data_IF_737149362619
#
_entry.id   IF_737149362619
#
_cell.length_a   1.000
_cell.length_b   1.000
_cell.length_c   1.000
_cell.angle_alpha   90.00
_cell.angle_beta   90.00
_cell.angle_gamma   90.00
#
_symmetry.space_group_name_H-M   'P 1'
#
loop_
_entity.id
_entity.type
_entity.pdbx_description
1 polymer ?
#
# COMPACT_ATOMS: atom_id res chain seq x y z
N UNK A 1 -9.43 -43.19 6.92
CA UNK A 1 -10.23 -42.57 7.71
C UNK A 1 -9.84 -41.96 9.29
N UNK A 2 -9.12 -41.17 9.22
CA UNK A 2 -7.87 -40.38 10.30
C UNK A 2 -6.96 -39.63 9.91
N UNK A 3 -6.80 -38.52 10.45
CA UNK A 3 -5.89 -37.21 10.55
C UNK A 3 -6.02 -36.01 9.40
N UNK A 4 -7.09 -35.93 9.78
CA UNK A 4 -7.57 -34.37 9.66
C UNK A 4 -6.10 -33.31 10.02
N UNK A 5 -5.75 -33.09 8.44
CA UNK A 5 -4.86 -32.01 8.40
C UNK A 5 -4.80 -30.99 9.15
N UNK A 6 -3.83 -29.88 10.00
CA UNK A 6 -4.09 -29.21 10.70
C UNK A 6 -5.28 -28.17 10.70
N UNK A 7 -6.51 -28.10 10.92
CA UNK A 7 -7.88 -27.57 10.50
C UNK A 7 -7.40 -26.21 11.28
N UNK A 8 -7.42 -24.63 10.58
CA UNK A 8 -7.14 -23.31 11.14
C UNK A 8 -7.54 -23.37 12.49
N UNK A 9 -8.89 -24.52 13.06
CA UNK A 9 -9.01 -24.79 14.35
C UNK A 9 -7.79 -24.43 15.35
N UNK A 10 -6.96 -25.68 15.04
CA UNK A 10 -6.20 -25.69 15.88
C UNK A 10 -4.77 -24.79 15.71
N UNK A 11 -4.75 -23.89 15.01
CA UNK A 11 -3.87 -23.31 15.07
C UNK A 11 -4.28 -21.99 15.90
N UNK A 12 -5.90 -21.47 15.81
CA UNK A 12 -6.26 -20.34 16.20
C UNK A 12 -6.78 -20.82 17.79
N UNK A 13 -6.54 -21.93 18.36
CA UNK A 13 -6.13 -22.71 19.63
C UNK A 13 -4.85 -22.35 20.74
N UNK A 14 -3.74 -22.83 19.32
CA UNK A 14 -2.48 -22.49 19.96
C UNK A 14 -2.17 -21.01 20.41
N UNK A 15 -3.09 -20.13 19.42
CA UNK A 15 -2.40 -18.91 19.87
C UNK A 15 -3.35 -18.12 20.55
N UNK A 16 -4.51 -18.56 20.57
CA UNK A 16 -5.28 -17.61 21.91
C UNK A 16 -4.54 -18.51 23.18
N UNK A 17 -4.46 -20.31 23.32
CA UNK A 17 -3.76 -21.07 24.61
C UNK A 17 -1.99 -19.91 24.81
N UNK A 18 -1.74 -19.24 23.66
CA UNK A 18 -0.84 -18.72 24.29
C UNK A 18 -0.83 -17.31 24.61
N UNK A 19 -1.84 -16.73 24.08
CA UNK A 19 -2.23 -15.59 23.73
C UNK A 19 -3.07 -15.23 25.64
N UNK A 20 -3.43 -15.92 25.72
CA UNK A 20 -4.52 -16.01 27.55
C UNK A 20 -3.50 -17.11 28.59
N UNK A 21 -2.04 -17.20 28.23
CA UNK A 21 -1.03 -17.53 29.21
C UNK A 21 -1.30 -19.38 29.65
N UNK A 22 -2.72 -19.50 29.07
CA UNK A 22 -2.51 -21.14 29.27
C UNK A 22 -1.19 -22.19 28.70
N UNK A 23 -0.72 -22.53 29.63
CA UNK A 23 0.86 -23.46 28.99
C UNK A 23 0.34 -24.75 28.01
N UNK A 24 0.43 -24.31 26.68
CA UNK A 24 0.30 -25.55 25.14
C UNK A 24 1.81 -25.87 25.23
N UNK A 25 2.21 -26.87 25.91
CA UNK A 25 3.52 -27.35 26.56
C UNK A 25 4.00 -27.59 24.93
N UNK A 26 4.94 -26.70 24.43
CA UNK A 26 4.95 -26.80 23.34
C UNK A 26 5.31 -27.90 22.42
N UNK A 27 6.13 -29.35 23.70
CA UNK A 27 6.46 -30.60 23.14
C UNK A 27 4.85 -30.94 22.74
N UNK A 28 4.17 -30.72 23.67
CA UNK A 28 2.90 -31.57 22.85
C UNK A 28 2.32 -31.02 21.94
N UNK A 29 2.48 -30.39 21.50
CA UNK A 29 1.92 -29.41 20.19
C UNK A 29 2.68 -29.83 19.39
N UNK A 30 4.00 -30.15 19.22
CA UNK A 30 5.16 -30.83 18.54
C UNK A 30 4.98 -31.94 17.85
N UNK A 31 4.31 -33.20 18.93
CA UNK A 31 4.24 -34.21 19.31
C UNK A 31 2.72 -34.72 18.60
N UNK A 32 1.81 -33.95 18.73
CA UNK A 32 0.90 -34.23 18.11
C UNK A 32 0.81 -33.28 16.66
N UNK A 33 1.45 -32.31 16.06
CA UNK A 33 1.27 -31.61 15.03
C UNK A 33 2.69 -32.66 14.39
N UNK A 34 3.48 -33.33 14.92
CA UNK A 34 4.46 -34.28 14.42
C UNK A 34 3.58 -35.64 13.34
N UNK A 35 2.51 -35.75 14.45
CA UNK A 35 1.79 -36.65 14.21
C UNK A 35 0.54 -36.70 13.14
N UNK A 36 0.34 -35.35 12.44
CA UNK A 36 -0.70 -35.35 11.89
C UNK A 36 -0.36 -34.49 10.10
N UNK A 37 1.17 -34.51 9.92
CA UNK A 37 1.85 -33.51 8.74
C UNK A 37 1.13 -34.60 7.29
N UNK A 38 0.40 -34.25 6.55
CA UNK A 38 1.18 -33.67 5.51
C UNK A 38 0.96 -32.87 4.39
N UNK A 39 2.05 -31.81 4.13
CA UNK A 39 1.91 -30.60 3.46
C UNK A 39 1.27 -30.76 2.22
N UNK A 40 0.09 -29.68 2.72
CA UNK A 40 -0.59 -29.51 1.57
C UNK A 40 -0.82 -27.97 1.81
N UNK A 41 -0.38 -26.76 0.68
CA UNK A 41 -0.62 -25.35 1.01
C UNK A 41 -2.15 -24.63 0.86
N UNK A 42 -2.51 -25.18 2.61
CA UNK A 42 -4.05 -24.75 2.55
C UNK A 42 -4.36 -22.89 2.65
N UNK A 43 -5.10 -22.45 2.10
CA UNK A 43 -5.47 -21.07 2.49
C UNK A 43 -5.38 -21.07 3.97
N UNK A 44 -5.50 -19.93 5.11
CA UNK A 44 -5.94 -19.34 6.47
C UNK A 44 -7.21 -19.31 6.48
N UNK A 45 -7.90 -20.04 7.79
CA UNK A 45 -9.25 -19.62 7.71
C UNK A 45 -9.37 -18.53 8.17
N UNK A 46 -11.05 -17.94 7.43
CA UNK A 46 -11.35 -17.28 8.18
C UNK A 46 -11.32 -16.41 9.03
N UNK A 47 -11.88 -17.52 10.11
CA UNK A 47 -11.55 -17.22 11.91
C UNK A 47 -10.07 -16.85 12.19
N UNK A 48 -8.88 -17.43 11.66
CA UNK A 48 -7.36 -16.84 11.81
C UNK A 48 -7.45 -16.02 11.25
N UNK A 49 -7.52 -15.82 10.47
CA UNK A 49 -7.58 -14.26 9.33
C UNK A 49 -7.72 -13.32 10.62
N UNK A 50 -9.63 -13.24 11.18
CA UNK A 50 -10.23 -12.35 11.98
C UNK A 50 -9.07 -11.89 12.77
N UNK A 51 -8.77 -13.09 13.70
CA UNK A 51 -7.94 -12.92 15.18
C UNK A 51 -7.11 -11.97 14.68
N UNK A 52 -5.59 -12.46 13.88
CA UNK A 52 -4.66 -11.67 13.51
C UNK A 52 -4.62 -10.05 12.98
N UNK A 53 -5.65 -10.01 12.01
CA UNK A 53 -6.54 -8.83 11.89
C UNK A 53 -6.66 -7.69 13.09
N UNK A 54 -7.69 -8.51 14.07
CA UNK A 54 -8.50 -7.38 15.20
C UNK A 54 -6.73 -7.51 16.03
N UNK A 55 -5.53 -7.97 16.26
CA UNK A 55 -4.72 -8.16 16.65
C UNK A 55 -3.61 -6.89 16.21
N UNK A 56 -3.40 -6.93 15.02
CA UNK A 56 -2.88 -5.89 14.19
C UNK A 56 -3.49 -4.59 14.69
N UNK A 57 -4.94 -4.28 14.54
CA UNK A 57 -5.90 -3.27 14.29
C UNK A 57 -5.82 -2.69 15.88
N UNK A 58 -5.66 -3.25 16.60
CA UNK A 58 -6.04 -3.27 18.79
C UNK A 58 -4.58 -3.15 19.15
N UNK A 59 -3.54 -3.44 18.56
CA UNK A 59 -2.10 -3.21 19.09
C UNK A 59 -1.60 -4.67 20.23
N UNK A 60 -2.55 -5.37 19.78
CA UNK A 60 -2.18 -6.49 20.59
C UNK A 60 -0.95 -7.67 20.55
N UNK A 61 0.01 -7.09 21.42
CA UNK A 61 1.14 -7.54 21.14
C UNK A 61 1.28 -9.18 21.76
N UNK A 62 0.89 -9.71 22.66
CA UNK A 62 0.53 -10.42 23.11
C UNK A 62 0.68 -11.72 21.99
N UNK A 63 -1.13 -11.40 21.50
CA UNK A 63 -1.31 -12.25 20.16
C UNK A 63 -0.25 -12.17 19.29
N UNK A 64 0.48 -10.89 18.66
CA UNK A 64 1.28 -11.14 17.82
C UNK A 64 2.65 -12.11 18.12
N UNK A 65 2.98 -11.83 19.42
CA UNK A 65 4.01 -12.54 20.18
C UNK A 65 3.65 -14.17 19.70
N UNK A 66 2.88 -14.26 19.87
CA UNK A 66 1.99 -15.87 19.67
C UNK A 66 2.24 -16.52 18.43
N UNK A 67 1.98 -15.58 17.82
CA UNK A 67 2.19 -15.79 16.04
C UNK A 67 3.73 -16.02 15.56
N UNK A 68 4.40 -15.16 16.29
CA UNK A 68 5.86 -14.79 16.21
C UNK A 68 6.36 -16.49 16.45
N UNK A 69 5.83 -17.10 17.88
CA UNK A 69 6.85 -17.60 18.37
C UNK A 69 6.47 -19.13 17.85
N UNK A 70 4.72 -19.57 17.29
CA UNK A 70 4.80 -20.55 16.25
C UNK A 70 5.54 -20.14 15.62
N UNK A 71 5.82 -19.52 14.90
CA UNK A 71 6.38 -19.00 13.24
C UNK A 71 8.38 -20.06 13.32
N UNK A 72 8.72 -20.25 14.53
CA UNK A 72 10.29 -20.40 15.15
C UNK A 72 10.09 -22.13 15.33
N UNK A 73 8.91 -22.78 15.31
CA UNK A 73 8.60 -24.21 15.35
C UNK A 73 8.90 -24.49 13.45
N UNK A 74 9.61 -25.40 13.61
CA UNK A 74 10.71 -25.54 11.88
C UNK A 74 9.38 -26.32 11.24
N UNK A 75 8.40 -27.35 11.59
CA UNK A 75 7.37 -27.71 10.92
C UNK A 75 6.23 -26.67 10.95
N UNK A 76 5.88 -25.75 11.61
CA UNK A 76 4.61 -24.71 11.38
C UNK A 76 5.36 -23.84 10.21
N UNK A 77 6.45 -23.49 10.34
CA UNK A 77 6.86 -22.57 9.62
C UNK A 77 6.61 -22.14 7.59
N UNK A 78 6.68 -23.18 7.58
CA UNK A 78 5.99 -23.33 6.04
C UNK A 78 4.37 -22.98 6.03
N UNK A 79 3.91 -23.56 6.97
CA UNK A 79 2.44 -23.33 7.11
C UNK A 79 1.65 -22.12 7.27
N UNK A 80 2.53 -21.18 8.63
CA UNK A 80 2.27 -20.35 8.47
C UNK A 80 2.86 -18.83 7.63
N UNK A 81 3.80 -18.88 6.84
CA UNK A 81 4.48 -18.40 5.89
C UNK A 81 3.48 -17.39 5.46
N UNK A 82 2.05 -17.67 4.61
CA UNK A 82 1.21 -17.03 4.44
C UNK A 82 0.40 -16.27 5.02
N UNK A 83 0.27 -16.82 6.59
CA UNK A 83 -0.46 -15.75 7.54
C UNK A 83 0.01 -14.81 7.74
N UNK A 84 1.56 -15.12 8.71
CA UNK A 84 2.87 -14.11 8.42
C UNK A 84 2.54 -12.91 6.93
N UNK A 85 2.58 -13.38 5.92
CA UNK A 85 2.50 -12.63 5.44
C UNK A 85 1.55 -11.43 5.16
N UNK A 86 0.41 -11.87 5.48
CA UNK A 86 -1.28 -11.47 5.53
C UNK A 86 -1.02 -10.46 6.91
N UNK A 87 -0.39 -10.96 7.72
CA UNK A 87 0.00 -10.03 9.41
C UNK A 87 0.81 -8.78 8.57
N UNK A 88 2.35 -9.17 8.45
CA UNK A 88 3.21 -7.85 7.88
C UNK A 88 2.06 -7.03 6.91
N UNK A 89 1.59 -7.55 5.96
CA UNK A 89 0.91 -6.49 5.02
C UNK A 89 -0.58 -5.20 5.74
N UNK A 90 -0.97 -6.19 6.64
CA UNK A 90 -1.90 -5.73 7.62
C UNK A 90 -1.91 -4.57 8.15
N UNK A 91 -0.30 -4.75 8.78
CA UNK A 91 0.21 -3.87 9.70
C UNK A 91 0.39 -3.01 8.87
N UNK A 92 1.05 -2.98 7.95
CA UNK A 92 1.36 -1.67 6.80
C UNK A 92 -0.16 -0.65 7.35
N UNK A 93 -0.88 -1.15 6.87
CA UNK A 93 -2.38 -0.34 6.52
C UNK A 93 -3.33 0.02 8.02
N UNK A 94 -3.05 -0.86 9.06
CA UNK A 94 -4.10 -0.73 9.73
C UNK A 94 -3.64 -1.03 11.37
N UNK A 95 -2.24 -0.94 11.13
CA UNK A 95 -1.75 -0.99 12.96
C UNK A 95 -1.94 0.19 13.01
N UNK A 96 -2.77 0.32 14.58
CA UNK A 96 -3.25 1.98 14.93
C UNK A 96 -1.96 2.13 15.78
N UNK A 97 -1.02 1.95 16.32
CA UNK A 97 0.08 2.73 16.46
C UNK A 97 1.47 2.06 15.89
N UNK A 98 2.51 2.80 15.92
CA UNK A 98 3.60 2.96 15.34
C UNK A 98 4.69 1.86 15.86
N UNK A 99 4.21 1.30 17.60
CA UNK A 99 5.16 0.47 17.83
C UNK A 99 4.67 -0.90 17.36
N UNK A 100 3.44 -1.30 17.22
CA UNK A 100 3.03 -2.09 16.54
C UNK A 100 3.62 -2.93 15.25
N UNK A 101 3.46 -2.01 14.82
CA UNK A 101 3.92 -1.31 12.96
C UNK A 101 5.34 -1.79 13.44
N UNK A 102 6.13 -1.37 13.96
CA UNK A 102 7.96 -1.35 13.53
C UNK A 102 8.44 -2.52 14.26
N UNK A 103 7.47 -3.44 15.71
CA UNK A 103 7.84 -4.40 15.90
C UNK A 103 7.58 -5.49 15.49
N UNK A 104 6.08 -5.28 14.56
CA UNK A 104 6.17 -6.65 13.11
C UNK A 104 7.46 -6.72 12.09
N UNK A 105 7.83 -5.11 11.81
CA UNK A 105 8.88 -5.35 10.76
C UNK A 105 9.78 -6.26 11.11
N UNK A 106 10.26 -5.64 12.45
CA UNK A 106 11.56 -6.07 13.23
C UNK A 106 11.62 -7.71 13.11
N UNK A 107 10.23 -7.99 14.04
CA UNK A 107 10.32 -9.40 14.33
C UNK A 107 9.91 -10.45 13.37
N UNK A 108 9.36 -10.43 12.43
CA UNK A 108 9.04 -11.43 11.32
C UNK A 108 10.08 -11.30 10.61
N UNK A 109 10.54 -12.54 10.01
CA UNK A 109 12.19 -12.74 8.94
C UNK A 109 11.35 -12.42 7.79
N UNK A 110 12.74 -12.11 7.57
CA UNK A 110 12.72 -11.66 5.63
C UNK A 110 11.78 -12.12 4.98
N UNK A 111 10.89 -11.31 4.42
CA UNK A 111 9.64 -11.41 3.29
C UNK A 111 10.55 -12.16 2.14
N UNK A 112 10.20 -13.88 1.95
CA UNK A 112 10.34 -14.90 1.41
C UNK A 112 10.08 -14.51 -0.22
N UNK A 113 9.07 -13.90 -0.02
CA UNK A 113 8.39 -13.28 -1.89
C UNK A 113 7.54 -12.20 -1.70
N UNK A 114 7.96 -11.24 -1.45
CA UNK A 114 7.07 -10.48 -1.66
C UNK A 114 5.95 -10.05 -2.60
N UNK A 115 4.68 -10.30 -2.13
CA UNK A 115 3.85 -10.11 -3.28
C UNK A 115 3.42 -8.40 -3.81
N UNK A 116 2.74 -8.81 -4.99
CA UNK A 116 2.49 -7.32 -5.02
C UNK A 116 2.03 -6.40 -4.33
N UNK A 117 0.96 -7.09 -3.33
CA UNK A 117 0.22 -5.98 -2.77
C UNK A 117 1.05 -5.85 -1.49
N UNK A 118 2.34 -6.37 -0.67
CA UNK A 118 3.38 -5.97 0.08
C UNK A 118 3.42 -4.27 -0.65
N UNK A 119 4.04 -4.46 -1.46
CA UNK A 119 4.01 -3.05 -2.41
C UNK A 119 3.69 -1.93 -2.09
N UNK A 120 2.01 -2.17 -2.45
CA UNK A 120 0.53 -1.28 -2.15
C UNK A 120 1.16 -0.95 -1.15
N UNK A 121 0.79 -1.78 -0.13
CA UNK A 121 0.66 -1.17 1.69
C UNK A 121 2.03 -0.34 1.91
N UNK A 122 3.18 -0.95 1.40
CA UNK A 122 4.33 0.29 1.85
C UNK A 122 4.18 1.56 0.84
N UNK A 123 3.83 1.48 -0.25
CA UNK A 123 4.00 2.55 -0.71
C UNK A 123 2.30 3.18 0.11
N UNK A 124 1.45 2.81 0.55
CA UNK A 124 0.06 3.17 0.50
C UNK A 124 0.38 4.13 2.70
N UNK A 125 1.58 3.67 2.94
CA UNK A 125 1.47 3.49 4.60
C UNK A 125 2.70 5.49 4.44
N UNK A 126 3.40 4.87 3.67
CA UNK A 126 4.37 6.26 3.30
C UNK A 126 5.70 6.60 4.13
N UNK A 127 5.78 5.52 4.99
CA UNK A 127 7.23 5.28 5.64
C UNK A 127 8.37 5.08 5.20
N UNK A 128 9.31 5.69 4.93
CA UNK A 128 10.26 5.85 4.75
C UNK A 128 11.27 4.92 5.44
N UNK A 129 11.44 4.78 6.43
CA UNK A 129 12.03 4.34 7.38
C UNK A 129 12.03 2.53 7.15
N UNK A 130 10.68 2.59 7.21
CA UNK A 130 9.78 0.85 7.20
C UNK A 130 10.04 0.19 5.59
N UNK A 131 10.52 1.59 4.78
CA UNK A 131 10.60 1.09 3.07
C UNK A 131 12.09 0.91 3.22
N UNK A 132 12.85 1.48 3.64
CA UNK A 132 14.31 1.48 4.19
C UNK A 132 15.29 0.13 4.48
N UNK A 133 14.38 0.05 5.98
CA UNK A 133 14.16 -1.23 6.42
C UNK A 133 14.34 -2.55 5.19
N UNK A 134 13.18 -2.32 4.72
CA UNK A 134 12.96 -3.51 3.95
C UNK A 134 13.52 -3.87 2.53
N UNK A 135 14.16 -2.83 2.24
CA UNK A 135 15.53 -2.69 0.87
C UNK A 135 16.83 -3.52 1.80
N UNK A 136 17.27 -2.84 3.15
CA UNK A 136 18.27 -3.62 3.41
C UNK A 136 18.29 -5.10 3.81
N UNK A 137 16.98 -5.61 3.64
CA UNK A 137 16.98 -7.10 3.99
C UNK A 137 17.07 -8.03 2.92
N UNK A 138 17.20 -7.50 1.84
CA UNK A 138 17.56 -8.00 0.34
C UNK A 138 15.91 -7.57 -0.04
N UNK A 139 14.80 -6.89 -0.17
CA UNK A 139 13.91 -6.59 -0.81
C UNK A 139 14.27 -5.99 -2.14
N UNK A 140 15.40 -5.16 -2.65
CA UNK A 140 16.23 -5.18 -3.92
C UNK A 140 16.32 -5.76 -4.69
N UNK A 141 16.84 -6.93 -3.90
CA UNK A 141 18.32 -7.99 -4.76
C UNK A 141 16.88 -8.95 -6.02
N UNK A 142 15.44 -9.29 -5.54
CA UNK A 142 14.27 -9.81 -5.43
C UNK A 142 13.35 -9.34 -6.20
N UNK A 143 13.73 -8.33 -6.34
CA UNK A 143 11.96 -7.86 -6.81
C UNK A 143 12.27 -7.06 -8.01
N UNK A 144 11.00 -6.95 -9.07
CA UNK A 144 11.08 -5.98 -10.32
C UNK A 144 10.71 -4.82 -10.65
N UNK A 145 11.38 -3.97 -11.54
CA UNK A 145 11.07 -2.26 -11.27
C UNK A 145 9.44 -2.12 -11.24
N UNK A 146 8.60 -3.50 -11.60
CA UNK A 146 7.61 -2.93 -11.88
C UNK A 146 6.57 -3.27 -10.44
N UNK A 147 6.84 -4.26 -9.64
CA UNK A 147 6.35 -3.86 -8.60
C UNK A 147 7.45 -2.38 -7.56
N UNK A 148 8.26 -1.89 -7.41
CA UNK A 148 8.73 -0.81 -7.11
C UNK A 148 8.15 0.68 -7.56
N UNK A 149 7.34 0.07 -9.16
CA UNK A 149 6.17 0.86 -9.71
C UNK A 149 4.67 0.85 -8.80
N UNK A 150 4.94 0.28 -7.78
CA UNK A 150 3.45 0.00 -7.47
C UNK A 150 3.27 0.79 -6.35
N UNK A 151 4.54 0.60 -5.54
CA UNK A 151 4.78 1.77 -4.08
C UNK A 151 4.80 2.89 -5.01
N UNK A 152 5.68 3.58 -5.85
CA UNK A 152 5.53 4.65 -6.12
C UNK A 152 3.94 5.23 -6.61
N UNK A 153 3.03 4.37 -6.98
CA UNK A 153 1.83 4.33 -7.72
C UNK A 153 1.25 4.87 -6.40
N UNK A 154 1.12 3.73 -5.28
CA UNK A 154 0.37 3.73 -4.03
C UNK A 154 0.66 5.11 -3.31
N UNK A 155 1.84 5.38 -3.30
CA UNK A 155 2.53 6.65 -2.72
C UNK A 155 2.30 7.82 -3.14
N UNK A 156 2.28 8.00 -4.05
CA UNK A 156 1.49 9.06 -5.27
C UNK A 156 -0.52 9.55 -4.66
N UNK A 157 -0.72 7.94 -5.18
CA UNK A 157 -2.05 7.92 -4.62
C UNK A 157 -2.83 8.75 -2.94
N UNK A 158 -1.59 8.09 -2.12
CA UNK A 158 -1.42 8.78 -0.85
C UNK A 158 -1.09 10.08 -0.84
N UNK A 159 -0.29 10.45 -1.24
CA UNK A 159 0.33 12.19 -0.72
C UNK A 159 1.96 11.89 -0.70
N UNK A 160 2.32 10.75 -0.41
CA UNK A 160 3.39 10.75 0.24
C UNK A 160 4.91 11.05 -0.15
N UNK A 161 4.91 12.66 -0.74
CA UNK A 161 6.04 12.73 -1.33
C UNK A 161 7.00 12.30 -1.02
N UNK A 162 7.79 12.36 0.68
CA UNK A 162 9.33 12.19 0.87
C UNK A 162 9.16 10.12 0.59
N UNK A 163 8.23 9.68 0.73
CA UNK A 163 8.52 7.97 -0.04
C UNK A 163 8.29 7.82 -1.58
N UNK A 164 7.37 8.86 -2.49
CA UNK A 164 7.91 8.73 -3.62
C UNK A 164 9.42 9.35 -3.91
N UNK A 165 9.69 10.67 -3.23
CA UNK A 165 11.12 11.41 -3.63
C UNK A 165 12.37 9.89 -3.17
N UNK A 166 11.75 9.27 -2.51
CA UNK A 166 13.21 8.30 -1.64
C UNK A 166 13.21 7.28 -2.83
N UNK A 167 11.85 6.76 -3.52
CA UNK A 167 11.59 5.53 -4.67
C UNK A 167 12.28 6.04 -5.80
N UNK A 168 12.13 7.73 -6.36
CA UNK A 168 12.72 8.22 -7.03
C UNK A 168 14.05 8.60 -7.32
N UNK A 169 14.70 8.81 -6.18
CA UNK A 169 16.40 9.05 -6.08
C UNK A 169 17.02 7.70 -5.92
N UNK A 170 15.95 6.44 -5.40
CA UNK A 170 17.01 5.24 -5.75
C UNK A 170 17.22 4.42 -6.83
N UNK A 171 16.24 4.94 -7.90
CA UNK A 171 16.52 4.69 -9.35
C UNK A 171 15.62 3.07 -9.46
N UNK A 172 15.46 2.49 -8.68
CA UNK A 172 14.82 0.96 -9.01
C UNK A 172 13.16 1.02 -9.62
N UNK A 173 12.26 2.33 -9.44
CA UNK A 173 10.94 1.71 -9.80
C UNK A 173 10.62 2.53 -11.39
N UNK A 174 9.20 1.71 -11.73
CA UNK A 174 9.10 1.89 -12.93
C UNK A 174 8.22 3.27 -13.09
N UNK A 175 8.38 4.24 -13.32
CA UNK A 175 7.39 5.69 -13.50
C UNK A 175 6.31 5.37 -14.38
N UNK A 176 5.10 5.64 -14.43
CA UNK A 176 4.00 5.49 -15.65
C UNK A 176 3.19 7.37 -15.32
N UNK A 177 2.99 7.57 -16.75
CA UNK A 177 1.58 8.23 -16.78
C UNK A 177 0.54 7.84 -15.29
N UNK A 178 0.22 6.87 -15.10
CA UNK A 178 -0.54 6.83 -14.31
C UNK A 178 -0.77 6.83 -12.96
N UNK A 179 0.69 7.53 -12.57
CA UNK A 179 1.39 8.24 -11.45
C UNK A 179 0.87 9.39 -11.07
N UNK A 180 1.50 10.07 -12.01
CA UNK A 180 0.77 11.73 -12.01
C UNK A 180 -0.65 11.63 -12.22
N UNK A 181 -1.35 11.08 -12.77
CA UNK A 181 -2.68 10.71 -12.98
C UNK A 181 -3.69 10.40 -11.53
N UNK A 182 -3.02 9.81 -10.68
CA UNK A 182 -3.87 9.61 -9.74
C UNK A 182 -3.69 10.45 -8.20
N UNK A 183 -2.10 11.09 -8.67
CA UNK A 183 -2.12 12.20 -7.59
C UNK A 183 -2.54 13.39 -7.88
N UNK A 184 -3.15 13.29 -9.33
CA UNK A 184 -3.59 14.49 -9.48
C UNK A 184 -5.23 14.70 -9.13
N UNK A 185 -5.82 13.72 -9.66
CA UNK A 185 -6.96 13.21 -8.76
C UNK A 185 -7.67 12.79 -7.58
N UNK A 186 -6.32 12.94 -7.05
CA UNK A 186 -6.52 13.41 -4.99
C UNK A 186 -5.90 14.30 -4.51
N UNK A 187 -5.74 14.99 -5.42
CA UNK A 187 -5.04 16.61 -5.16
C UNK A 187 -3.84 16.91 -4.63
N UNK A 188 -3.68 15.38 -4.94
CA UNK A 188 -1.86 15.97 -4.27
C UNK A 188 -1.02 16.49 -4.88
N UNK A 189 -0.91 18.34 -4.69
CA UNK A 189 -0.35 19.11 -5.58
C UNK A 189 0.99 19.20 -4.90
N UNK A 190 1.81 19.01 -4.08
CA UNK A 190 2.84 18.65 -4.27
C UNK A 190 4.11 17.48 -4.67
N UNK A 191 2.94 16.16 -5.07
CA UNK A 191 3.54 15.22 -5.73
C UNK A 191 3.25 15.37 -7.21
N UNK A 192 2.06 16.03 -7.40
CA UNK A 192 2.00 16.29 -9.09
C UNK A 192 3.25 17.59 -9.40
N UNK A 193 3.51 18.22 -8.94
CA UNK A 193 4.92 19.61 -9.36
C UNK A 193 6.10 18.69 -9.04
N UNK A 194 6.60 17.52 -7.79
CA UNK A 194 7.72 17.04 -8.00
C UNK A 194 7.70 16.19 -9.16
N UNK A 195 6.90 15.14 -9.40
CA UNK A 195 6.61 14.47 -10.90
C UNK A 195 6.71 14.86 -11.84
N UNK A 196 6.65 16.65 -11.92
CA UNK A 196 6.67 16.88 -13.26
C UNK A 196 8.20 17.89 -12.95
N UNK A 197 8.65 17.85 -12.34
CA UNK A 197 9.56 18.44 -11.86
C UNK A 197 11.03 17.32 -12.59
N UNK A 198 10.77 16.32 -12.22
CA UNK A 198 12.00 15.57 -12.11
C UNK A 198 11.76 14.30 -12.66
N UNK A 199 10.23 14.04 -13.68
CA UNK A 199 10.25 12.91 -14.24
C UNK A 199 9.45 13.43 -15.96
N UNK A 200 9.72 12.72 -17.01
CA UNK A 200 9.51 12.76 -18.33
C UNK A 200 8.27 12.11 -18.75
N UNK A 201 7.62 11.49 -18.26
CA UNK A 201 6.84 10.36 -18.25
C UNK A 201 5.16 11.34 -18.67
N UNK A 202 5.04 12.53 -18.04
CA UNK A 202 3.81 13.13 -18.14
C UNK A 202 2.65 12.29 -17.36
N UNK A 203 1.85 12.79 -18.07
CA UNK A 203 0.65 12.75 -17.53
C UNK A 203 -0.27 12.34 -18.61
N UNK A 204 -1.83 11.89 -18.22
CA UNK A 204 -2.89 11.62 -19.24
C UNK A 204 -3.59 12.47 -19.41
N UNK A 205 -4.94 12.61 -19.97
CA UNK A 205 -5.89 13.62 -19.90
C UNK A 205 -6.64 13.34 -18.84
N UNK A 206 -6.21 11.92 -17.99
CA UNK A 206 -7.09 11.62 -16.52
C UNK A 206 -6.85 12.41 -15.55
N UNK A 207 -5.58 12.85 -15.39
CA UNK A 207 -5.02 13.92 -14.51
C UNK A 207 -6.05 15.39 -14.21
N UNK A 208 -5.80 15.81 -15.94
CA UNK A 208 -6.59 17.37 -15.37
C UNK A 208 -8.41 16.83 -14.90
N UNK A 209 -9.11 15.64 -16.03
CA UNK A 209 -10.53 15.38 -15.93
C UNK A 209 -10.80 15.14 -14.45
N UNK A 210 -9.67 14.01 -13.77
CA UNK A 210 -10.28 13.72 -12.15
C UNK A 210 -9.87 14.79 -10.99
N UNK A 211 -9.03 15.75 -11.16
CA UNK A 211 -8.18 16.56 -10.16
C UNK A 211 -9.75 17.58 -10.46
N UNK A 212 -10.21 17.69 -11.50
CA UNK A 212 -11.40 18.82 -11.74
C UNK A 212 -12.92 18.41 -10.79
N UNK A 213 -13.12 16.65 -11.80
CA UNK A 213 -14.56 16.21 -10.91
C UNK A 213 -13.83 15.77 -9.54
N UNK A 214 -13.12 16.21 -8.87
CA UNK A 214 -12.98 16.24 -7.29
C UNK A 214 -12.34 17.52 -6.73
N UNK A 215 -12.75 18.71 -7.50
CA UNK A 215 -12.57 19.73 -6.84
C UNK A 215 -10.97 20.68 -6.79
N UNK A 216 -10.41 19.51 -7.05
CA UNK A 216 -9.00 20.17 -6.68
C UNK A 216 -8.40 21.18 -7.48
N UNK A 217 -8.54 22.18 -7.23
CA UNK A 217 -8.71 23.47 -7.93
C UNK A 217 -7.08 24.19 -8.39
N UNK A 218 -6.44 23.73 -6.98
CA UNK A 218 -4.58 24.23 -7.49
C UNK A 218 -4.07 23.25 -8.20
N UNK A 219 -4.44 21.77 -7.93
CA UNK A 219 -3.94 20.79 -9.39
C UNK A 219 -4.04 21.25 -10.59
N UNK A 220 -5.56 21.86 -10.68
CA UNK A 220 -6.19 22.12 -12.06
C UNK A 220 -5.47 23.12 -13.00
N UNK A 221 -5.18 24.34 -11.92
CA UNK A 221 -4.48 25.28 -12.17
C UNK A 221 -3.21 25.20 -12.73
N UNK A 222 -2.30 24.63 -11.89
CA UNK A 222 -1.08 23.37 -12.07
C UNK A 222 -0.97 22.81 -13.69
N UNK A 223 -1.55 21.99 -13.77
CA UNK A 223 -1.62 21.08 -14.89
C UNK A 223 -2.36 21.96 -16.22
N UNK A 224 -3.29 23.59 -15.91
CA UNK A 224 -3.41 23.88 -17.01
C UNK A 224 -2.11 24.43 -17.63
N UNK A 225 -1.46 25.46 -16.62
CA UNK A 225 -0.39 26.20 -17.07
C UNK A 225 1.33 25.78 -17.54
N UNK A 226 0.65 24.40 -16.98
CA UNK A 226 2.46 23.56 -17.65
C UNK A 226 2.56 22.60 -18.49
N UNK A 227 1.19 21.85 -18.40
CA UNK A 227 0.37 20.42 -18.87
C UNK A 227 -0.06 21.01 -20.37
N UNK A 228 0.23 20.28 -21.24
CA UNK A 228 -1.01 20.53 -23.06
C UNK A 228 -1.77 19.24 -22.74
N UNK A 229 -1.83 18.10 -22.20
CA UNK A 229 -2.77 16.35 -21.97
C UNK A 229 -3.78 17.14 -21.87
N UNK A 230 -4.59 17.59 -20.88
CA UNK A 230 -5.35 18.44 -20.20
C UNK A 230 -6.71 18.70 -21.41
N UNK A 231 -7.69 18.18 -21.27
CA UNK A 231 -8.94 18.38 -21.96
C UNK A 231 -10.18 19.50 -21.09
N UNK A 232 -9.85 20.31 -21.34
CA UNK A 232 -10.54 21.63 -21.05
C UNK A 232 -12.20 21.41 -21.01
N UNK A 233 -12.83 20.71 -22.09
CA UNK A 233 -14.05 20.70 -22.26
C UNK A 233 -14.49 19.39 -21.01
N UNK A 234 -14.10 18.42 -20.99
CA UNK A 234 -14.27 17.46 -20.36
C UNK A 234 -13.79 17.39 -18.67
N UNK A 235 -12.65 18.33 -18.49
CA UNK A 235 -12.75 18.74 -16.74
C UNK A 235 -13.87 19.76 -16.64
N UNK A 236 -14.33 20.40 -17.30
CA UNK A 236 -15.23 21.61 -17.16
C UNK A 236 -16.57 20.58 -16.53
N UNK A 237 -17.05 19.90 -17.94
CA UNK A 237 -18.57 18.68 -17.82
C UNK A 237 -18.50 18.22 -16.52
N UNK A 238 -17.67 17.67 -16.01
CA UNK A 238 -16.96 16.70 -14.70
C UNK A 238 -17.25 17.68 -13.92
N UNK A 239 -16.70 18.75 -13.72
CA UNK A 239 -16.69 19.49 -12.84
C UNK A 239 -17.84 20.44 -11.79
N UNK A 240 -18.64 20.61 -13.07
CA UNK A 240 -20.17 20.62 -13.04
C UNK A 240 -20.89 19.66 -12.94
N UNK A 241 -20.93 18.36 -13.15
CA UNK A 241 -21.93 17.63 -12.76
C UNK A 241 -21.45 17.23 -11.00
N UNK A 242 -20.41 17.73 -10.92
CA UNK A 242 -19.50 16.90 -9.50
C UNK A 242 -20.11 18.58 -8.04
N UNK A 243 -20.66 19.26 -8.71
CA UNK A 243 -20.77 20.74 -8.20
C UNK A 243 -19.87 21.19 -7.93
N UNK A 244 -18.61 21.34 -8.53
CA UNK A 244 -17.58 21.87 -8.01
C UNK A 244 -17.24 23.43 -8.68
N UNK A 245 -18.20 24.44 -8.28
CA UNK A 245 -18.22 25.54 -8.76
C UNK A 245 -17.04 26.18 -9.02
N UNK A 246 -15.77 26.33 -7.74
CA UNK A 246 -14.19 27.19 -8.05
C UNK A 246 -13.81 25.91 -9.24
N UNK A 247 -13.93 25.03 -9.72
CA UNK A 247 -13.17 24.41 -10.86
C UNK A 247 -13.83 24.86 -12.24
N UNK A 248 -15.04 25.03 -12.04
CA UNK A 248 -15.93 25.82 -13.29
C UNK A 248 -15.76 26.82 -13.62
N UNK A 249 -15.86 27.86 -12.46
CA UNK A 249 -15.35 28.87 -12.46
C UNK A 249 -14.06 29.34 -13.14
N UNK A 250 -13.15 28.93 -12.68
CA UNK A 250 -11.67 28.58 -12.89
C UNK A 250 -11.66 28.27 -14.75
N UNK A 251 -12.27 26.92 -14.97
CA UNK A 251 -12.27 26.62 -16.53
C UNK A 251 -12.68 27.56 -17.61
N UNK A 252 -14.29 28.07 -16.56
CA UNK A 252 -14.60 29.17 -17.78
C UNK A 252 -13.55 30.30 -17.77
N UNK A 253 -13.05 30.94 -17.14
CA UNK A 253 -12.00 31.89 -17.38
C UNK A 253 -11.26 31.69 -18.18
N UNK A 254 -10.02 30.45 -17.94
CA UNK A 254 -9.17 29.85 -18.97
C UNK A 254 -9.73 29.54 -20.21
N UNK A 255 -10.99 29.04 -20.57
CA UNK A 255 -11.50 29.06 -21.46
C UNK A 255 -12.00 30.33 -22.56
N UNK A 256 -12.34 31.19 -21.94
CA UNK A 256 -13.15 32.67 -22.09
C UNK A 256 -11.75 33.21 -23.08
N UNK A 257 -10.19 33.38 -22.30
CA UNK A 257 -9.06 33.89 -22.75
C UNK A 257 -8.54 33.66 -23.50
N UNK A 258 -9.32 31.64 -24.23
CA UNK A 258 -8.18 31.29 -25.13
C UNK A 258 -9.35 31.77 -26.42
N UNK A 259 -10.90 31.92 -26.04
CA UNK A 259 -11.55 32.21 -27.50
C UNK A 259 -11.60 33.69 -27.58
N UNK A 260 -11.34 34.11 -27.15
CA UNK A 260 -10.42 36.16 -27.32
C UNK A 260 -9.20 35.82 -27.58
N UNK A 261 -8.30 35.94 -29.10
CA UNK A 261 -7.35 36.24 -28.82
C UNK A 261 -7.29 38.03 -28.47
N UNK A 262 -6.66 38.13 -27.46
CA UNK A 262 -6.27 39.25 -27.16
C UNK A 262 -5.42 40.11 -28.10
N UNK A 263 -5.86 41.14 -29.11
CA UNK A 263 -5.00 41.65 -29.68
C UNK A 263 -4.21 42.53 -28.68
N UNK A 264 -3.16 41.78 -28.87
CA UNK A 264 -2.13 42.09 -27.70
C UNK A 264 -0.90 42.82 -28.60
N UNK A 265 -1.18 44.05 -29.35
CA UNK A 265 -0.53 45.02 -30.13
C UNK A 265 0.98 44.70 -29.78
N UNK A 266 2.17 44.13 -30.51
CA UNK A 266 3.01 45.19 -31.36
C UNK A 266 2.90 45.04 -32.89
#
# INVERSE_FOLDING_TARGET
MALRVLTNRSLFLAVTGFATGVPLIAHELKHQLKLQLHPKTAAPAQEDVALWQSAVRTGDQRTLRAFRALAEVPVLSCVLARTLDGIVGYALTHASDVETREWVYKSFPAFREPSFEHFGALGACGDVEVFRYALGRGLASHVSPRQFGRTAYEAAKAGHLELLAFVHAYGIATFTKAIMDVAATNGHLRVVQFLHENRKEGCTRQAMSGAARNGHLDVVKFLYRNRREGHLAVAKKLAAQNGRTSCVEYLHTVEAAVVTPVARAV
#
